data_IF_215509940639
#
_entry.id   IF_215509940639
#
_cell.length_a   1.000
_cell.length_b   1.000
_cell.length_c   1.000
_cell.angle_alpha   90.00
_cell.angle_beta   90.00
_cell.angle_gamma   90.00
#
_symmetry.space_group_name_H-M   'P 1'
#
loop_
_entity.id
_entity.type
_entity.pdbx_description
1 polymer ?
#
# COMPACT_ATOMS: atom_id res chain seq x y z
N UNK A 1 -15.25 -20.26 -26.05
CA UNK A 1 -14.30 -18.87 -26.87
C UNK A 1 -15.32 -17.37 -25.47
N UNK A 2 -14.73 -17.37 -24.46
CA UNK A 2 -15.52 -16.32 -23.79
C UNK A 2 -14.86 -14.95 -24.03
N UNK A 3 -16.07 -13.86 -24.32
CA UNK A 3 -15.44 -12.79 -25.22
C UNK A 3 -15.85 -11.54 -23.52
N UNK A 4 -14.34 -11.29 -23.07
CA UNK A 4 -14.16 -10.51 -22.19
C UNK A 4 -15.07 -9.64 -22.47
N UNK A 5 -15.69 -9.28 -20.93
CA UNK A 5 -16.63 -8.27 -20.51
C UNK A 5 -16.68 -6.62 -21.37
N UNK A 6 -15.34 -6.06 -21.62
CA UNK A 6 -15.35 -5.14 -21.90
C UNK A 6 -15.50 -5.45 -23.85
N UNK A 7 -15.43 -6.04 -24.09
CA UNK A 7 -16.19 -6.91 -25.57
C UNK A 7 -17.75 -6.53 -25.76
N UNK A 8 -18.51 -6.77 -24.83
CA UNK A 8 -19.45 -7.14 -24.92
C UNK A 8 -20.71 -5.87 -24.69
N UNK A 9 -19.84 -4.82 -24.15
CA UNK A 9 -20.28 -3.37 -24.21
C UNK A 9 -19.65 -2.72 -25.53
N UNK A 10 -19.03 -2.87 -26.05
CA UNK A 10 -18.65 -2.06 -27.18
C UNK A 10 -19.23 -3.06 -28.03
N UNK A 11 -19.53 -4.34 -28.46
CA UNK A 11 -20.60 -4.95 -28.88
C UNK A 11 -22.30 -4.37 -28.70
N UNK A 12 -23.10 -3.88 -28.10
CA UNK A 12 -24.09 -3.31 -27.55
C UNK A 12 -23.99 -1.69 -28.09
N UNK A 13 -22.94 -1.34 -28.11
CA UNK A 13 -22.71 0.03 -28.85
C UNK A 13 -22.76 -0.11 -30.20
N UNK A 14 -21.93 -1.03 -30.47
CA UNK A 14 -22.25 -1.66 -32.65
C UNK A 14 -23.28 -1.78 -32.76
N UNK A 15 -23.88 -2.51 -32.32
CA UNK A 15 -25.54 -3.11 -32.39
C UNK A 15 -26.32 -2.14 -32.51
N UNK A 16 -26.24 -0.78 -31.32
CA UNK A 16 -27.13 0.12 -31.03
C UNK A 16 -27.00 0.90 -32.49
N UNK A 17 -25.57 1.25 -33.19
CA UNK A 17 -25.42 2.30 -33.70
C UNK A 17 -25.93 1.29 -35.68
N UNK A 18 -25.42 0.03 -35.34
CA UNK A 18 -26.26 -0.56 -36.76
C UNK A 18 -27.40 -0.42 -36.94
N UNK A 19 -28.45 -0.77 -35.66
CA UNK A 19 -29.83 -0.65 -35.70
C UNK A 19 -30.58 0.43 -35.75
N UNK A 20 -29.69 2.08 -35.56
CA UNK A 20 -30.13 3.37 -35.87
C UNK A 20 -30.17 3.11 -37.39
N UNK A 21 -28.82 3.11 -37.68
CA UNK A 21 -28.62 3.03 -39.93
C UNK A 21 -29.48 1.84 -40.03
N UNK A 22 -30.16 1.14 -39.67
CA UNK A 22 -31.32 0.37 -40.46
C UNK A 22 -32.65 0.82 -39.76
N UNK A 23 -32.45 1.05 -39.56
CA UNK A 23 -34.25 1.96 -38.66
C UNK A 23 -34.46 3.57 -39.85
N UNK A 24 -33.10 4.48 -39.60
CA UNK A 24 -33.17 5.15 -40.30
C UNK A 24 -33.71 5.18 -41.87
N UNK A 25 -32.63 4.09 -42.40
CA UNK A 25 -32.94 3.76 -44.36
C UNK A 25 -34.59 3.09 -44.24
N UNK A 26 -35.25 2.10 -43.47
CA UNK A 26 -36.44 1.50 -43.62
C UNK A 26 -37.58 2.77 -43.32
N UNK A 27 -37.16 3.82 -42.27
CA UNK A 27 -37.78 5.06 -42.35
C UNK A 27 -38.62 5.87 -43.58
N UNK A 28 -37.39 6.01 -44.63
CA UNK A 28 -37.34 6.56 -45.84
C UNK A 28 -38.05 6.13 -46.86
N UNK A 29 -37.32 4.64 -46.49
CA UNK A 29 -38.14 3.73 -47.38
C UNK A 29 -39.75 3.53 -47.28
N UNK A 30 -40.20 4.10 -46.12
CA UNK A 30 -42.07 4.02 -45.59
C UNK A 30 -42.17 3.16 -44.58
N UNK A 31 -41.47 1.75 -45.06
CA UNK A 31 -41.62 0.82 -43.72
C UNK A 31 -41.95 1.18 -42.25
N UNK A 32 -43.10 1.77 -42.22
CA UNK A 32 -42.97 2.62 -40.73
C UNK A 32 -43.14 1.43 -39.03
N UNK A 33 -43.65 0.36 -40.07
CA UNK A 33 -44.23 -0.74 -38.82
C UNK A 33 -42.85 -1.42 -38.38
N UNK A 34 -41.93 -1.72 -39.85
CA UNK A 34 -40.70 -2.07 -38.84
C UNK A 34 -39.88 -1.55 -38.40
N UNK A 35 -39.85 0.06 -38.55
CA UNK A 35 -38.84 0.72 -38.06
C UNK A 35 -39.65 1.23 -36.51
N UNK A 36 -40.51 1.05 -36.34
CA UNK A 36 -41.32 0.85 -34.98
C UNK A 36 -40.40 -0.50 -33.77
N UNK A 37 -40.44 -1.50 -34.96
CA UNK A 37 -39.60 -2.61 -34.14
C UNK A 37 -38.18 -2.48 -33.67
N UNK A 38 -37.81 -1.79 -34.49
CA UNK A 38 -36.24 -0.97 -34.22
C UNK A 38 -36.00 -0.47 -33.24
N UNK A 39 -36.73 0.67 -33.14
CA UNK A 39 -36.73 1.60 -31.88
C UNK A 39 -37.30 0.71 -30.87
N UNK A 40 -38.17 0.19 -30.71
CA UNK A 40 -38.21 -1.06 -29.69
C UNK A 40 -36.98 -1.60 -28.92
N UNK A 41 -36.55 -2.40 -30.04
CA UNK A 41 -34.74 -2.92 -29.87
C UNK A 41 -34.13 -1.83 -29.41
N UNK A 42 -33.48 -1.13 -30.06
CA UNK A 42 -32.68 -0.04 -29.17
C UNK A 42 -32.34 0.37 -28.15
N UNK A 43 -34.36 0.51 -27.39
CA UNK A 43 -34.72 1.21 -26.16
C UNK A 43 -34.36 -0.13 -25.26
N UNK A 44 -34.87 -1.20 -25.63
CA UNK A 44 -34.70 -2.66 -25.18
C UNK A 44 -32.97 -2.97 -24.76
N UNK A 45 -32.12 -2.46 -25.51
CA UNK A 45 -30.62 -2.43 -25.27
C UNK A 45 -29.93 -1.49 -24.68
N UNK A 46 -30.70 0.00 -24.86
CA UNK A 46 -30.29 0.70 -24.01
C UNK A 46 -30.62 0.75 -22.64
N UNK A 47 -31.35 0.06 -22.12
CA UNK A 47 -32.08 -0.09 -20.77
C UNK A 47 -31.33 -1.16 -20.54
N UNK A 48 -31.07 -1.98 -21.29
CA UNK A 48 -30.39 -3.19 -20.75
C UNK A 48 -28.57 -2.40 -20.07
N UNK A 49 -27.74 -1.69 -20.55
CA UNK A 49 -26.45 -0.99 -20.59
C UNK A 49 -26.58 -0.08 -19.32
N UNK A 50 -28.06 0.30 -19.15
CA UNK A 50 -28.05 1.42 -17.97
C UNK A 50 -28.10 0.29 -16.55
N UNK A 51 -28.97 -0.88 -16.86
CA UNK A 51 -28.88 -1.74 -15.50
C UNK A 51 -27.84 -2.40 -15.61
N UNK A 52 -26.81 -2.71 -16.29
CA UNK A 52 -25.37 -3.36 -16.60
C UNK A 52 -24.16 -2.31 -15.58
N UNK A 53 -24.54 -1.12 -15.98
CA UNK A 53 -23.93 -0.07 -15.40
C UNK A 53 -24.09 0.22 -14.06
N UNK A 54 -25.79 0.05 -13.41
CA UNK A 54 -25.99 0.36 -12.33
C UNK A 54 -25.85 -0.89 -11.24
N UNK A 55 -25.42 -1.88 -11.70
CA UNK A 55 -25.49 -3.29 -11.13
C UNK A 55 -23.74 -3.28 -10.80
N UNK A 56 -22.90 -2.72 -11.88
CA UNK A 56 -21.41 -2.49 -11.15
C UNK A 56 -21.41 -1.38 -10.29
N UNK A 57 -21.85 -0.54 -10.09
CA UNK A 57 -21.84 0.76 -9.32
C UNK A 57 -22.55 -0.10 -7.92
N UNK A 58 -23.64 -0.51 -7.68
CA UNK A 58 -23.94 -0.97 -6.37
C UNK A 58 -23.05 -2.15 -6.22
N UNK A 59 -22.61 -2.94 -6.86
CA UNK A 59 -21.79 -3.53 -6.41
C UNK A 59 -20.05 -3.03 -5.61
N UNK A 60 -19.64 -2.04 -6.01
CA UNK A 60 -19.03 -1.44 -5.75
C UNK A 60 -19.18 -0.49 -4.17
N UNK A 61 -20.45 -0.17 -4.47
CA UNK A 61 -20.93 0.55 -3.25
C UNK A 61 -21.16 -0.63 -1.90
N UNK A 62 -21.65 -1.48 -2.28
CA UNK A 62 -21.70 -2.77 -1.53
C UNK A 62 -20.02 -3.15 -0.74
N UNK A 63 -19.57 -3.30 -1.52
CA UNK A 63 -17.47 -3.41 -1.27
C UNK A 63 -17.26 -2.31 -0.20
N UNK A 64 -17.63 -0.90 -0.79
CA UNK A 64 -17.19 0.21 -0.21
C UNK A 64 -18.04 0.29 0.97
N UNK A 65 -19.01 0.01 1.42
CA UNK A 65 -20.13 0.03 2.47
C UNK A 65 -19.94 -1.19 3.91
N UNK A 66 -19.37 -2.40 3.18
CA UNK A 66 -19.34 -3.50 3.94
C UNK A 66 -17.58 -3.47 4.64
N UNK A 67 -16.63 -2.79 4.02
CA UNK A 67 -15.80 -2.24 4.16
C UNK A 67 -15.23 -0.92 5.06
N UNK A 68 -15.87 0.01 5.14
CA UNK A 68 -16.36 1.04 5.63
C UNK A 68 -16.73 1.16 7.16
N UNK A 69 -17.53 -0.01 7.78
CA UNK A 69 -17.99 -0.64 8.85
C UNK A 69 -16.80 -1.41 9.48
N UNK A 70 -15.62 -1.43 9.19
CA UNK A 70 -14.77 -2.45 9.47
C UNK A 70 -15.83 -3.47 9.90
N UNK A 71 -16.29 -4.50 9.34
CA UNK A 71 -16.50 -6.34 9.48
C UNK A 71 -15.67 -6.57 8.76
N UNK A 72 -14.84 -7.25 9.35
CA UNK A 72 -13.57 -8.22 8.93
C UNK A 72 -13.88 -9.65 8.99
N UNK A 73 -15.86 -9.37 9.06
CA UNK A 73 -16.14 -10.69 8.92
C UNK A 73 -16.94 -11.11 8.00
N UNK A 74 -16.86 -9.68 6.99
CA UNK A 74 -17.62 -10.01 5.71
C UNK A 74 -17.03 -10.87 4.67
N UNK A 75 -17.46 -12.27 4.00
CA UNK A 75 -16.95 -12.71 2.69
C UNK A 75 -17.69 -11.82 1.43
N UNK A 76 -16.65 -11.37 0.52
CA UNK A 76 -16.72 -10.52 -0.67
C UNK A 76 -17.52 -11.55 -1.46
N UNK A 77 -18.82 -11.49 -1.98
CA UNK A 77 -19.43 -12.30 -3.55
C UNK A 77 -18.51 -12.36 -4.45
N UNK A 78 -17.83 -13.07 -5.02
CA UNK A 78 -17.59 -13.52 -6.21
C UNK A 78 -18.00 -14.19 -7.05
N UNK A 79 -18.56 -13.22 -8.35
CA UNK A 79 -19.35 -13.97 -9.30
C UNK A 79 -18.91 -14.83 -10.07
N UNK A 80 -17.68 -14.70 -10.21
CA UNK A 80 -16.30 -15.64 -11.24
C UNK A 80 -17.05 -15.17 -12.83
N UNK A 81 -17.39 -13.76 -12.74
CA UNK A 81 -16.95 -13.09 -13.70
C UNK A 81 -15.07 -12.93 -14.14
N UNK A 82 -15.23 -13.34 -15.25
CA UNK A 82 -13.36 -13.28 -15.48
C UNK A 82 -13.16 -11.29 -15.65
N UNK A 83 -13.89 -10.62 -14.89
CA UNK A 83 -13.74 -9.06 -14.73
C UNK A 83 -12.31 -9.05 -13.89
N UNK A 84 -11.76 -7.56 -14.16
CA UNK A 84 -11.09 -7.20 -13.01
C UNK A 84 -10.90 -6.78 -11.50
N UNK A 85 -12.25 -6.63 -11.49
CA UNK A 85 -12.65 -6.47 -10.18
C UNK A 85 -13.23 -7.44 -9.20
N UNK A 86 -13.48 -8.48 -9.94
CA UNK A 86 -13.99 -10.02 -9.15
C UNK A 86 -12.28 -10.68 -8.73
N UNK A 87 -11.21 -10.23 -9.69
CA UNK A 87 -9.91 -10.85 -9.23
C UNK A 87 -9.18 -10.26 -8.25
N UNK A 88 -9.38 -8.76 -8.34
CA UNK A 88 -9.45 -8.24 -6.52
C UNK A 88 -10.05 -8.51 -5.87
N UNK A 89 -11.04 -8.79 -5.73
CA UNK A 89 -12.38 -9.55 -5.13
C UNK A 89 -11.24 -10.33 -4.07
N UNK A 90 -11.00 -11.32 -4.82
CA UNK A 90 -10.44 -12.85 -4.67
C UNK A 90 -9.55 -12.89 -3.86
N UNK A 91 -8.44 -11.82 -4.50
CA UNK A 91 -6.96 -11.37 -3.89
C UNK A 91 -7.66 -10.61 -2.68
N UNK A 92 -8.25 -10.20 -2.15
CA UNK A 92 -8.66 -8.75 -0.97
C UNK A 92 -9.59 -10.52 -0.15
N UNK A 93 -10.59 -11.23 -0.47
CA UNK A 93 -11.20 -11.99 0.22
C UNK A 93 -10.01 -13.39 0.66
N UNK A 94 -8.88 -13.56 0.08
CA UNK A 94 -8.10 -14.49 0.06
C UNK A 94 -6.85 -13.56 1.10
N UNK A 95 -6.45 -12.31 1.12
CA UNK A 95 -5.81 -11.59 2.18
C UNK A 95 -6.42 -11.47 3.82
N UNK A 96 -7.90 -11.50 3.65
CA UNK A 96 -8.54 -11.52 4.68
C UNK A 96 -8.80 -12.65 5.56
N UNK A 97 -9.33 -13.44 4.52
CA UNK A 97 -9.20 -15.38 5.06
C UNK A 97 -7.87 -15.64 5.81
N UNK A 98 -6.62 -15.14 4.84
CA UNK A 98 -4.87 -15.83 5.77
C UNK A 98 -4.97 -14.68 7.20
N UNK A 99 -5.82 -13.15 7.58
CA UNK A 99 -5.85 -12.96 8.19
C UNK A 99 -6.42 -13.80 9.41
N UNK A 100 -7.87 -14.34 9.16
CA UNK A 100 -8.52 -14.96 9.99
C UNK A 100 -7.78 -16.39 10.39
N UNK A 101 -7.09 -16.88 10.09
CA UNK A 101 -6.39 -18.03 10.10
C UNK A 101 -5.19 -17.69 11.11
N UNK A 102 -4.74 -16.57 11.02
CA UNK A 102 -3.61 -16.06 11.68
C UNK A 102 -3.50 -15.57 13.14
N UNK A 103 -4.71 -15.19 13.16
CA UNK A 103 -5.29 -14.60 14.49
C UNK A 103 -5.98 -15.76 15.25
N UNK A 104 -6.70 -16.54 14.46
CA UNK A 104 -7.02 -18.07 15.53
C UNK A 104 -5.66 -18.75 16.22
N UNK A 105 -4.33 -18.89 15.34
CA UNK A 105 -3.68 -18.98 16.30
C UNK A 105 -3.24 -18.69 17.51
N UNK A 106 -3.30 -19.13 18.83
CA UNK A 106 -3.19 -18.93 20.19
C UNK A 106 -1.99 -18.57 20.77
N UNK A 107 -1.41 -17.84 20.12
CA UNK A 107 0.12 -17.83 20.81
C UNK A 107 0.76 -15.82 20.18
N UNK A 108 -0.82 -14.81 19.27
CA UNK A 108 -0.40 -13.97 19.15
C UNK A 108 -0.97 -13.09 20.58
N UNK A 109 -0.07 -12.13 20.58
CA UNK A 109 -0.12 -11.19 21.78
C UNK A 109 -0.96 -10.31 21.49
N UNK A 110 -2.05 -9.77 22.49
CA UNK A 110 -3.16 -8.64 22.49
C UNK A 110 -3.04 -7.72 21.48
N UNK A 111 -1.80 -7.13 22.04
CA UNK A 111 -0.93 -5.90 21.22
C UNK A 111 -0.73 -6.27 19.76
N UNK A 112 -0.07 -7.21 19.57
CA UNK A 112 -0.10 -7.89 18.16
C UNK A 112 -1.22 -7.76 17.32
N UNK A 113 -2.29 -8.23 17.75
CA UNK A 113 -3.67 -8.51 16.77
C UNK A 113 -4.58 -6.64 17.09
N UNK A 114 -4.10 -6.14 17.93
CA UNK A 114 -4.53 -4.77 17.59
C UNK A 114 -3.80 -3.86 16.73
N UNK A 115 -2.74 -3.87 16.34
CA UNK A 115 -1.62 -3.59 16.06
C UNK A 115 -1.96 -3.99 14.17
N UNK A 116 -2.19 -4.69 14.13
CA UNK A 116 -2.56 -5.90 12.79
C UNK A 116 -4.09 -5.61 12.16
N UNK A 117 -4.98 -5.32 13.42
CA UNK A 117 -5.94 -4.60 13.21
C UNK A 117 -6.55 -3.52 12.54
N UNK A 118 -5.28 -2.68 13.67
CA UNK A 118 -5.53 -1.30 13.02
C UNK A 118 -4.52 -0.94 11.16
N UNK A 119 -3.81 -1.72 10.99
CA UNK A 119 -2.92 -1.88 9.63
C UNK A 119 -4.04 -2.34 9.01
N UNK A 120 -4.94 -3.23 9.14
CA UNK A 120 -6.22 -3.72 7.88
C UNK A 120 -7.32 -2.49 7.61
N UNK A 121 -7.26 -1.75 9.10
CA UNK A 121 -8.31 -0.69 8.97
C UNK A 121 -7.28 0.17 7.85
N UNK A 122 -5.92 0.90 7.99
CA UNK A 122 -5.73 1.83 7.20
C UNK A 122 -5.63 1.14 5.79
N UNK A 123 -5.08 -0.09 5.68
CA UNK A 123 -4.93 -0.45 4.12
C UNK A 123 -6.24 -0.02 3.86
N UNK A 124 -7.01 -1.14 3.68
CA UNK A 124 -8.98 -0.82 3.91
C UNK A 124 -9.28 0.82 3.67
N UNK A 125 -8.42 2.00 4.29
CA UNK A 125 -8.83 3.10 4.43
C UNK A 125 -8.25 3.63 3.12
N UNK A 126 -6.74 3.22 2.88
CA UNK A 126 -6.20 4.26 1.64
C UNK A 126 -6.52 3.37 0.28
N UNK A 127 -6.66 1.96 0.37
CA UNK A 127 -7.08 1.62 -0.97
C UNK A 127 -8.71 2.70 -1.36
N UNK A 128 -9.58 2.63 -0.51
CA UNK A 128 -10.68 3.35 -0.54
C UNK A 128 -10.63 4.54 -0.89
N UNK A 129 -9.86 5.23 -0.57
CA UNK A 129 -9.28 6.98 -0.92
C UNK A 129 -8.57 6.69 -1.97
N UNK A 130 -7.93 5.97 -2.77
CA UNK A 130 -7.67 6.13 -4.31
C UNK A 130 -8.42 5.82 -5.19
N UNK A 131 -9.14 4.71 -4.45
CA UNK A 131 -10.23 3.99 -5.27
C UNK A 131 -11.57 5.09 -5.47
N UNK A 132 -11.90 4.74 -4.77
CA UNK A 132 -13.57 5.73 -5.01
C UNK A 132 -13.55 6.82 -5.45
N UNK A 133 -12.15 7.74 -5.35
CA UNK A 133 -12.23 9.47 -6.43
C UNK A 133 -11.81 9.38 -7.76
N UNK A 134 -10.79 7.86 -8.06
CA UNK A 134 -10.49 7.20 -9.39
C UNK A 134 -12.10 7.08 -10.18
N UNK A 135 -12.81 6.38 -9.77
CA UNK A 135 -13.81 5.62 -10.64
C UNK A 135 -15.30 6.60 -10.20
N UNK A 136 -15.43 8.21 -9.43
CA UNK A 136 -16.14 9.14 -9.62
C UNK A 136 -15.48 9.97 -10.85
N UNK A 137 -14.53 10.23 -10.96
CA UNK A 137 -13.79 11.02 -11.44
C UNK A 137 -13.64 10.43 -13.30
N UNK A 138 -13.44 8.95 -13.11
CA UNK A 138 -13.63 8.61 -14.45
C UNK A 138 -15.20 8.52 -14.96
N UNK A 139 -16.09 8.36 -14.23
CA UNK A 139 -17.30 8.43 -14.41
C UNK A 139 -18.28 10.13 -14.55
N UNK A 140 -17.86 10.66 -14.21
CA UNK A 140 -17.83 12.42 -14.38
C UNK A 140 -16.90 12.17 -16.12
N UNK A 141 -16.07 12.13 -16.45
CA UNK A 141 -15.41 11.76 -17.72
C UNK A 141 -15.87 11.27 -18.41
N UNK A 142 -16.27 9.97 -18.63
CA UNK A 142 -17.03 9.15 -19.46
C UNK A 142 -18.29 9.49 -19.78
N UNK A 143 -18.95 10.50 -18.98
CA UNK A 143 -20.29 11.16 -19.14
C UNK A 143 -20.09 11.98 -19.71
N UNK A 144 -18.90 12.95 -19.91
CA UNK A 144 -18.85 13.92 -20.23
C UNK A 144 -18.46 14.12 -21.76
N UNK A 145 -18.97 14.60 -23.03
CA UNK A 145 -18.12 14.63 -24.73
C UNK A 145 -17.55 15.54 -24.59
N UNK A 146 -16.35 16.07 -24.74
CA UNK A 146 -15.75 16.61 -24.49
C UNK A 146 -15.07 16.83 -25.88
N UNK A 147 -15.46 18.39 -26.81
CA UNK A 147 -14.96 18.78 -28.04
C UNK A 147 -13.58 19.49 -27.68
N UNK A 148 -12.80 18.63 -28.71
CA UNK A 148 -11.26 18.73 -28.53
C UNK A 148 -10.89 20.11 -29.01
N UNK A 149 -11.65 21.02 -29.30
CA UNK A 149 -11.33 22.49 -30.43
C UNK A 149 -11.37 23.63 -29.64
N UNK A 150 -11.59 23.65 -28.12
CA UNK A 150 -11.66 25.27 -27.37
C UNK A 150 -10.94 24.65 -26.21
N UNK A 151 -9.94 25.40 -25.70
CA UNK A 151 -10.09 25.55 -24.27
C UNK A 151 -11.17 25.82 -23.06
N UNK A 152 -12.07 24.84 -23.54
CA UNK A 152 -13.26 25.64 -22.58
C UNK A 152 -12.90 24.88 -20.97
N UNK A 153 -14.06 25.49 -20.28
CA UNK A 153 -13.42 24.97 -18.67
C UNK A 153 -14.07 23.58 -18.69
N UNK A 154 -14.78 23.09 -19.57
CA UNK A 154 -15.12 21.46 -19.88
C UNK A 154 -13.65 20.66 -19.99
N UNK A 155 -12.81 21.11 -20.57
CA UNK A 155 -11.64 20.33 -21.13
C UNK A 155 -10.45 20.85 -19.75
N UNK A 156 -10.72 22.20 -19.43
CA UNK A 156 -9.73 22.16 -17.84
C UNK A 156 -10.49 21.15 -16.61
N UNK A 157 -11.89 21.16 -16.35
CA UNK A 157 -12.44 20.08 -15.33
C UNK A 157 -12.31 18.78 -15.71
N UNK A 158 -12.01 18.26 -17.33
CA UNK A 158 -11.32 16.82 -17.35
C UNK A 158 -10.05 16.77 -17.20
N UNK A 159 -9.16 17.84 -17.81
CA UNK A 159 -7.83 17.36 -17.28
C UNK A 159 -7.12 17.66 -15.91
N UNK A 160 -7.98 18.06 -14.74
CA UNK A 160 -8.24 18.40 -13.05
C UNK A 160 -8.62 16.61 -12.57
N UNK A 161 -9.39 16.32 -13.34
CA UNK A 161 -9.73 15.22 -13.16
C UNK A 161 -8.82 14.18 -13.00
N UNK A 162 -8.22 13.87 -14.78
CA UNK A 162 -7.56 12.97 -15.27
C UNK A 162 -6.05 13.03 -13.93
N UNK A 163 -5.60 14.35 -13.55
CA UNK A 163 -4.65 14.74 -12.86
C UNK A 163 -4.76 13.92 -11.37
N UNK A 164 -6.05 13.94 -10.87
CA UNK A 164 -6.28 13.53 -9.44
C UNK A 164 -6.22 12.17 -9.75
N UNK A 165 -7.08 11.57 -10.93
CA UNK A 165 -7.26 10.31 -10.56
C UNK A 165 -5.54 9.39 -11.21
N UNK A 166 -4.77 10.13 -11.92
CA UNK A 166 -3.76 9.94 -11.96
C UNK A 166 -2.65 9.80 -10.88
N UNK A 167 -2.81 11.06 -9.68
CA UNK A 167 -2.47 11.07 -8.48
C UNK A 167 -2.63 10.20 -7.69
N UNK A 168 -3.56 9.84 -7.46
CA UNK A 168 -4.79 8.73 -6.91
C UNK A 168 -3.91 7.11 -7.13
N UNK A 169 -4.02 6.76 -8.10
CA UNK A 169 -3.45 5.56 -8.74
C UNK A 169 -2.06 5.94 -8.19
N UNK A 170 -1.56 6.22 -8.27
CA UNK A 170 0.31 6.53 -8.54
C UNK A 170 0.12 6.06 -6.75
N UNK A 171 -0.65 6.49 -5.78
CA UNK A 171 -0.16 6.85 -4.50
C UNK A 171 -0.45 5.30 -3.61
N UNK A 172 -2.12 4.82 -4.67
CA UNK A 172 -2.29 3.19 -4.50
C UNK A 172 -1.38 2.56 -4.57
N UNK A 173 -1.04 2.37 -6.02
CA UNK A 173 0.35 1.33 -6.64
C UNK A 173 1.85 1.68 -5.46
N UNK A 174 2.04 2.88 -5.42
CA UNK A 174 3.11 2.68 -4.00
C UNK A 174 2.85 2.42 -2.54
N UNK A 175 1.20 2.39 -2.21
CA UNK A 175 0.67 1.71 -0.84
C UNK A 175 1.17 0.46 -1.03
N UNK A 176 0.76 -0.34 -2.30
CA UNK A 176 0.65 -1.76 -2.50
C UNK A 176 1.85 -2.49 -2.41
N UNK A 177 2.57 -2.02 -3.16
CA UNK A 177 4.11 -2.07 -3.29
C UNK A 177 4.85 -1.80 -1.92
N UNK A 178 4.73 -0.68 -1.29
CA UNK A 178 5.02 -0.52 0.32
C UNK A 178 4.22 -1.36 1.57
N UNK A 179 3.56 -2.34 1.19
CA UNK A 179 2.72 -3.25 1.71
C UNK A 179 3.19 -4.76 1.64
N UNK A 180 3.81 -4.66 0.27
CA UNK A 180 4.22 -5.76 -0.18
C UNK A 180 5.26 -5.95 0.09
N UNK A 181 6.28 -5.21 0.38
CA UNK A 181 7.38 -5.46 1.55
C UNK A 181 7.53 -5.51 2.81
N UNK A 182 5.99 -5.18 3.23
CA UNK A 182 6.44 -6.21 5.05
C UNK A 182 5.57 -7.52 4.88
N UNK A 183 4.51 -7.90 4.24
CA UNK A 183 3.91 -9.03 4.12
C UNK A 183 4.83 -10.17 3.09
N UNK A 184 5.84 -10.12 2.04
CA UNK A 184 6.23 -11.14 1.42
C UNK A 184 7.98 -10.85 2.08
N UNK A 185 8.32 -10.69 3.38
CA UNK A 185 9.89 -10.88 3.87
C UNK A 185 10.11 -12.40 3.92
N UNK A 186 11.02 -13.04 2.96
CA UNK A 186 11.22 -14.11 3.11
C UNK A 186 12.10 -14.95 4.52
N UNK A 187 11.82 -16.26 4.50
CA UNK A 187 12.47 -16.42 5.82
C UNK A 187 14.39 -16.28 5.48
N UNK A 188 14.51 -15.89 6.91
CA UNK A 188 16.02 -15.57 6.48
C UNK A 188 17.24 -16.31 6.27
N UNK A 189 17.73 -16.19 5.67
CA UNK A 189 19.26 -17.17 5.12
C UNK A 189 20.27 -16.73 6.29
N UNK A 190 20.39 -17.25 7.52
CA UNK A 190 21.33 -17.32 8.28
C UNK A 190 22.57 -17.39 7.73
N UNK A 191 23.57 -16.06 7.56
CA UNK A 191 25.10 -16.38 7.85
C UNK A 191 25.87 -15.47 8.71
N UNK A 192 26.66 -16.26 9.24
CA UNK A 192 27.88 -15.47 10.15
C UNK A 192 28.11 -14.07 9.47
N UNK A 193 27.96 -12.97 10.42
CA UNK A 193 28.34 -11.59 9.65
C UNK A 193 29.11 -10.87 10.54
N UNK A 194 30.44 -10.68 10.53
CA UNK A 194 31.07 -9.96 10.95
C UNK A 194 30.42 -8.64 10.92
N UNK A 195 30.08 -8.16 12.58
CA UNK A 195 29.96 -6.51 12.27
C UNK A 195 30.78 -5.42 12.18
N UNK A 196 31.58 -5.66 12.59
CA UNK A 196 32.60 -4.24 12.43
C UNK A 196 33.12 -4.14 10.90
N UNK A 197 33.02 -4.99 9.87
CA UNK A 197 33.17 -4.73 8.61
C UNK A 197 31.90 -3.94 7.99
N UNK A 198 30.62 -4.29 8.00
CA UNK A 198 29.47 -4.67 7.85
C UNK A 198 28.85 -3.11 8.89
N UNK A 199 29.28 -2.39 9.99
CA UNK A 199 29.53 -0.79 10.26
C UNK A 199 30.45 -0.27 9.39
N UNK A 200 31.39 -0.19 9.22
CA UNK A 200 32.32 0.16 8.62
C UNK A 200 31.70 0.75 6.99
N UNK A 201 31.15 -0.62 6.42
CA UNK A 201 30.58 0.07 4.60
C UNK A 201 29.50 1.33 5.45
N UNK A 202 28.47 0.70 6.23
CA UNK A 202 27.48 1.56 6.31
C UNK A 202 28.08 3.01 6.67
N UNK A 203 29.14 2.97 7.18
CA UNK A 203 29.70 4.21 7.64
C UNK A 203 29.85 5.39 6.19
N UNK A 204 30.81 4.64 5.59
CA UNK A 204 30.82 4.57 4.22
C UNK A 204 29.95 5.63 3.34
N UNK A 205 28.86 4.79 3.50
CA UNK A 205 27.87 5.29 2.41
C UNK A 205 26.93 6.36 3.12
N UNK A 206 26.98 6.90 4.66
CA UNK A 206 26.35 7.77 5.40
C UNK A 206 26.94 9.45 5.26
N UNK A 207 28.38 8.94 5.10
CA UNK A 207 29.28 10.27 5.55
C UNK A 207 29.42 11.18 4.45
N UNK A 208 28.87 10.95 3.00
CA UNK A 208 28.39 12.05 2.02
C UNK A 208 27.49 13.35 2.72
N UNK A 209 27.00 12.89 3.84
CA UNK A 209 25.95 14.07 4.38
C UNK A 209 25.82 15.08 5.71
N UNK A 210 27.56 14.98 5.94
CA UNK A 210 27.73 16.19 6.64
C UNK A 210 27.49 15.82 8.45
N UNK A 211 27.41 14.44 8.11
CA UNK A 211 27.22 13.98 9.67
C UNK A 211 27.92 13.21 10.48
N UNK A 212 28.36 13.44 11.42
CA UNK A 212 29.37 12.45 12.52
C UNK A 212 29.07 10.86 12.86
N UNK A 213 29.33 10.26 11.60
CA UNK A 213 28.81 8.71 11.94
C UNK A 213 29.97 8.38 13.19
N UNK A 214 29.53 7.66 14.07
CA UNK A 214 30.41 6.77 14.83
C UNK A 214 30.29 5.56 14.94
N UNK A 215 31.00 4.66 15.26
CA UNK A 215 30.56 3.05 15.89
C UNK A 215 31.19 2.70 16.41
N UNK A 216 31.06 1.56 17.54
CA UNK A 216 31.71 0.68 18.38
C UNK A 216 31.77 -0.58 18.33
N UNK A 217 32.19 -1.64 18.46
CA UNK A 217 32.01 -3.24 18.32
C UNK A 217 32.89 -3.86 19.46
N UNK A 218 32.09 -4.71 20.34
CA UNK A 218 33.03 -5.20 21.58
C UNK A 218 32.30 -6.59 21.74
N UNK A 219 32.86 -8.16 21.78
CA UNK A 219 34.23 -7.76 21.30
C UNK A 219 34.67 -6.95 19.88
N UNK A 220 35.47 -7.01 19.62
CA UNK A 220 35.76 -6.56 18.03
C UNK A 220 35.57 -7.19 17.06
N UNK A 221 35.56 -8.95 17.17
CA UNK A 221 35.38 -9.71 16.29
C UNK A 221 33.83 -10.26 16.19
N UNK A 222 32.92 -9.44 16.65
CA UNK A 222 31.68 -9.96 17.33
C UNK A 222 31.13 -10.45 15.41
N UNK A 223 30.17 -11.74 15.88
CA UNK A 223 29.87 -12.36 14.63
C UNK A 223 28.28 -12.61 15.29
N UNK A 224 27.58 -11.94 14.16
CA UNK A 224 25.95 -12.36 14.49
C UNK A 224 25.90 -13.50 13.19
N UNK A 225 24.73 -14.02 13.34
CA UNK A 225 24.18 -14.95 12.78
C UNK A 225 22.86 -14.31 12.48
N UNK A 226 22.68 -14.12 11.20
CA UNK A 226 21.74 -13.45 10.48
C UNK A 226 21.19 -13.30 8.99
N UNK A 227 20.46 -13.33 8.53
CA UNK A 227 20.46 -12.46 6.69
C UNK A 227 21.15 -11.37 6.86
N UNK A 228 22.19 -11.18 6.18
CA UNK A 228 23.26 -10.37 5.89
C UNK A 228 21.93 -9.05 5.49
N UNK A 229 21.23 -9.21 4.19
CA UNK A 229 20.77 -7.97 3.53
C UNK A 229 19.89 -8.11 4.16
N UNK A 230 19.14 -8.34 4.92
CA UNK A 230 17.98 -8.13 5.88
C UNK A 230 18.43 -6.68 7.14
N UNK A 231 19.74 -7.09 7.72
CA UNK A 231 20.17 -6.70 9.26
C UNK A 231 20.91 -5.63 8.12
N UNK A 232 21.35 -5.48 6.91
CA UNK A 232 21.86 -4.12 6.46
C UNK A 232 20.69 -3.45 6.01
N UNK A 233 20.03 -3.65 5.36
CA UNK A 233 18.19 -3.04 5.61
C UNK A 233 17.82 -2.37 6.67
N UNK A 234 17.28 -2.98 7.63
CA UNK A 234 17.41 -2.75 9.15
C UNK A 234 17.90 -1.48 9.56
N UNK A 235 19.11 -1.67 9.34
CA UNK A 235 20.52 -0.42 9.74
C UNK A 235 20.44 0.76 8.97
N UNK A 236 20.50 0.44 7.83
CA UNK A 236 20.14 1.85 6.65
C UNK A 236 18.48 2.83 7.12
N UNK A 237 17.46 1.69 7.64
CA UNK A 237 16.76 2.37 7.43
C UNK A 237 15.96 3.31 9.26
N UNK A 238 17.57 2.28 10.23
CA UNK A 238 17.68 3.46 11.40
C UNK A 238 18.25 4.76 11.26
N UNK A 239 19.24 4.35 10.08
CA UNK A 239 20.38 5.38 9.95
C UNK A 239 19.52 6.23 9.36
N UNK A 240 18.63 6.47 8.29
CA UNK A 240 17.75 7.42 7.40
C UNK A 240 17.08 8.29 8.61
N UNK A 241 16.57 7.42 9.72
CA UNK A 241 15.69 8.00 10.25
C UNK A 241 16.25 8.86 11.52
N UNK A 242 17.89 8.12 11.77
CA UNK A 242 18.60 9.28 12.58
C UNK A 242 18.78 10.81 11.91
N UNK A 243 19.33 10.27 10.53
CA UNK A 243 19.91 11.50 9.53
C UNK A 243 18.84 12.54 9.70
N UNK A 244 18.02 12.38 9.53
CA UNK A 244 16.27 13.04 9.32
C UNK A 244 15.34 13.44 10.62
N UNK A 245 16.02 12.82 12.18
CA UNK A 245 15.79 13.55 12.95
C UNK A 245 16.59 14.70 13.36
N UNK A 246 17.74 14.33 12.62
CA UNK A 246 18.98 15.57 12.89
C UNK A 246 19.14 16.67 11.95
N UNK A 247 18.15 16.76 11.22
CA UNK A 247 17.98 18.11 10.30
C UNK A 247 17.80 19.04 11.08
N UNK A 248 18.52 20.08 10.89
CA UNK A 248 19.07 21.30 11.34
C UNK A 248 20.08 21.41 12.62
N UNK A 249 20.17 20.33 13.17
CA UNK A 249 20.66 20.19 14.58
C UNK A 249 21.84 21.02 14.11
N UNK A 250 22.82 21.70 15.18
CA UNK A 250 24.18 22.70 14.66
C UNK A 250 25.27 21.09 14.28
N UNK A 251 25.37 20.17 15.30
CA UNK A 251 26.18 19.09 15.27
C UNK A 251 25.45 18.04 15.32
N UNK A 252 25.44 17.52 14.35
CA UNK A 252 24.13 16.00 14.02
C UNK A 252 25.29 14.63 14.09
N UNK A 253 24.98 14.60 15.60
CA UNK A 253 25.87 12.57 15.67
C UNK A 253 25.08 11.84 16.17
N UNK A 254 25.64 10.80 14.98
CA UNK A 254 24.94 9.53 14.94
C UNK A 254 25.89 8.39 15.42
N UNK A 255 25.83 7.63 16.20
CA UNK A 255 25.97 6.71 17.19
C UNK A 255 25.71 5.49 16.68
N UNK A 256 26.58 4.21 16.51
CA UNK A 256 26.20 2.62 16.72
C UNK A 256 27.11 1.69 17.59
N UNK A 257 26.56 1.70 18.83
CA UNK A 257 26.92 0.57 19.22
C UNK A 257 26.99 -0.96 19.12
N UNK A 258 27.59 -1.94 19.23
CA UNK A 258 27.11 -3.24 19.08
C UNK A 258 28.06 -3.94 19.77
N UNK A 259 27.72 -4.53 20.55
CA UNK A 259 27.74 -5.62 21.70
C UNK A 259 27.31 -6.52 22.34
N UNK A 260 28.04 -7.95 22.58
CA UNK A 260 27.54 -8.27 23.34
C UNK A 260 27.21 -8.63 24.69
N UNK A 261 25.86 -9.10 24.83
CA UNK A 261 25.04 -8.94 26.33
C UNK A 261 24.93 -10.12 26.60
N UNK A 262 25.34 -11.62 27.48
CA UNK A 262 25.03 -12.77 27.63
C UNK A 262 24.92 -13.38 26.68
N UNK A 263 23.61 -14.18 26.70
CA UNK A 263 23.33 -15.07 25.07
C UNK A 263 22.99 -14.30 24.01
N UNK A 264 22.69 -12.90 24.04
CA UNK A 264 22.46 -11.57 23.03
C UNK A 264 23.48 -10.88 21.93
N UNK A 265 23.27 -10.33 20.88
CA UNK A 265 23.64 -9.15 20.63
C UNK A 265 23.02 -8.29 20.22
N UNK A 266 23.12 -7.61 21.06
CA UNK A 266 22.87 -5.50 20.69
C UNK A 266 23.06 -4.99 20.17
N UNK A 267 22.63 -4.48 18.93
CA UNK A 267 23.06 -3.01 18.27
C UNK A 267 22.21 -2.16 18.74
N UNK A 268 22.75 -0.91 19.07
CA UNK A 268 22.18 0.32 19.16
C UNK A 268 22.63 1.44 18.68
N UNK A 269 21.37 1.78 18.10
CA UNK A 269 21.77 3.14 17.27
C UNK A 269 21.04 4.80 17.26
N UNK A 270 21.84 5.37 17.59
CA UNK A 270 21.63 6.44 18.84
C UNK A 270 21.86 7.50 17.57
N UNK A 271 21.50 8.66 18.10
CA UNK A 271 20.93 9.98 17.25
C UNK A 271 21.05 11.42 18.55
N UNK A 272 21.52 12.10 17.84
CA UNK A 272 20.76 13.64 18.95
C UNK A 272 20.06 14.58 18.51
N UNK A 273 18.94 14.25 17.45
CA UNK A 273 18.26 14.92 16.65
C UNK A 273 16.93 15.09 17.88
N UNK A 274 16.14 15.77 17.25
CA UNK A 274 14.73 16.33 17.70
C UNK A 274 13.78 15.39 18.89
N UNK A 275 14.38 13.92 18.81
CA UNK A 275 13.51 12.86 19.58
C UNK A 275 12.08 12.63 19.44
N UNK A 276 11.98 11.95 19.95
CA UNK A 276 10.17 11.10 19.81
C UNK A 276 9.17 11.16 20.99
N UNK A 277 8.22 12.15 20.90
CA UNK A 277 7.17 12.02 22.03
C UNK A 277 7.00 10.85 22.47
N UNK A 278 7.04 10.74 23.97
CA UNK A 278 6.21 9.79 24.62
C UNK A 278 5.52 9.01 23.93
N UNK A 279 3.90 9.83 23.80
CA UNK A 279 2.98 9.46 22.73
C UNK A 279 2.73 8.83 21.44
N UNK A 280 4.21 8.74 20.47
CA UNK A 280 4.71 8.46 19.35
C UNK A 280 5.34 7.19 19.49
N UNK A 281 6.18 6.56 20.74
CA UNK A 281 7.47 6.04 20.80
C UNK A 281 6.32 4.37 20.84
N UNK A 282 5.11 4.89 21.15
CA UNK A 282 4.36 3.29 21.36
C UNK A 282 3.52 2.72 20.22
N UNK A 283 3.87 4.01 19.02
CA UNK A 283 3.23 4.32 17.79
C UNK A 283 3.97 3.97 16.81
N UNK A 284 5.53 4.44 16.85
CA UNK A 284 6.61 4.62 15.32
C UNK A 284 6.82 2.87 14.90
N UNK A 285 6.14 1.96 15.52
CA UNK A 285 6.55 0.52 14.75
C UNK A 285 4.95 0.00 13.84
N UNK A 286 3.83 0.42 14.55
CA UNK A 286 2.57 0.53 13.44
C UNK A 286 3.06 0.91 12.21
N UNK A 287 2.69 -0.16 10.91
CA UNK A 287 2.49 0.51 9.62
C UNK A 287 1.67 1.01 8.98
N UNK A 288 2.47 2.51 8.62
CA UNK A 288 1.85 3.18 7.77
C UNK A 288 1.72 4.48 8.63
N UNK A 289 1.96 4.39 10.47
CA UNK A 289 2.25 5.59 11.03
C UNK A 289 3.63 6.06 10.51
N UNK A 290 3.27 7.98 10.19
CA UNK A 290 4.31 8.82 10.18
C UNK A 290 4.09 9.78 10.39
N UNK A 291 5.10 10.45 11.30
CA UNK A 291 4.37 12.46 11.34
C UNK A 291 5.01 13.14 10.46
N UNK A 292 5.74 12.83 9.24
CA UNK A 292 6.29 13.22 8.19
C UNK A 292 5.16 13.58 7.11
N UNK A 293 4.92 14.53 6.72
CA UNK A 293 4.17 14.57 5.81
C UNK A 293 4.47 13.84 4.07
N UNK A 294 5.62 13.40 3.80
CA UNK A 294 6.26 12.65 2.65
C UNK A 294 6.95 11.10 3.11
N UNK A 295 6.36 10.68 4.87
CA UNK A 295 7.39 9.53 5.16
C UNK A 295 6.11 8.17 4.72
N UNK A 296 6.42 7.30 4.33
CA UNK A 296 5.79 5.73 4.03
C UNK A 296 4.90 5.36 5.52
N UNK A 297 5.66 5.32 6.76
CA UNK A 297 5.40 4.79 7.30
C UNK A 297 5.89 3.11 7.80
N UNK A 298 6.68 2.82 7.07
CA UNK A 298 7.03 1.70 6.73
C UNK A 298 8.73 1.09 7.38
N UNK A 299 9.58 2.13 7.40
CA UNK A 299 10.71 2.21 7.73
C UNK A 299 10.46 0.95 9.12
N UNK A 300 9.97 1.92 10.07
CA UNK A 300 10.19 1.19 11.39
C UNK A 300 9.81 -0.11 11.60
N UNK A 301 8.42 -0.41 10.69
CA UNK A 301 7.60 -1.65 11.25
C UNK A 301 8.39 -2.90 9.92
N UNK A 302 9.18 -2.57 9.06
CA UNK A 302 9.81 -3.40 8.43
C UNK A 302 10.78 -3.96 9.26
N UNK A 303 11.96 -2.71 10.16
CA UNK A 303 12.73 -3.14 10.88
C UNK A 303 12.39 -4.03 12.30
N UNK A 304 10.91 -3.59 12.80
CA UNK A 304 10.48 -4.95 13.56
C UNK A 304 10.32 -6.08 12.87
N UNK A 305 9.21 -6.45 11.60
CA UNK A 305 9.03 -7.37 11.16
C UNK A 305 10.52 -8.38 11.19
N UNK A 306 11.93 -7.87 10.52
CA UNK A 306 13.11 -8.05 10.17
C UNK A 306 13.71 -8.57 11.51
N UNK A 307 13.67 -8.19 12.97
CA UNK A 307 13.74 -8.44 13.78
C UNK A 307 13.64 -9.70 14.33
N UNK A 308 11.51 -9.83 14.45
CA UNK A 308 10.98 -10.44 14.73
C UNK A 308 11.70 -11.86 14.19
N UNK A 309 11.45 -12.06 12.61
CA UNK A 309 11.83 -13.12 11.76
C UNK A 309 13.13 -13.74 12.60
N UNK A 310 14.07 -12.72 12.79
CA UNK A 310 15.49 -13.27 13.30
C UNK A 310 15.17 -13.54 14.87
N UNK A 311 14.52 -13.79 15.59
CA UNK A 311 13.82 -14.37 17.03
C UNK A 311 14.34 -13.12 17.76
N UNK A 312 14.36 -11.41 17.71
CA UNK A 312 14.77 -11.00 18.15
C UNK A 312 14.14 -9.80 19.02
N UNK A 313 14.43 -8.75 19.09
CA UNK A 313 13.72 -7.71 19.85
C UNK A 313 14.43 -6.35 19.17
N UNK A 314 13.51 -5.28 19.27
CA UNK A 314 13.50 -4.25 18.97
C UNK A 314 12.66 -3.18 20.07
N UNK A 315 13.29 -2.37 20.46
CA UNK A 315 12.86 -1.07 21.17
C UNK A 315 13.54 0.33 20.98
N UNK A 316 12.74 1.18 21.26
CA UNK A 316 13.05 2.70 21.33
C UNK A 316 13.15 3.29 22.73
N UNK A 317 14.16 4.45 23.35
CA UNK A 317 14.24 4.86 24.33
C UNK A 317 14.81 6.61 23.33
N UNK A 318 13.41 7.42 23.68
CA UNK A 318 14.04 8.55 23.56
C UNK A 318 13.09 9.53 24.39
N UNK A 319 14.06 11.24 24.67
CA UNK A 319 13.72 12.04 24.81
C UNK A 319 14.14 13.35 23.88
N UNK A 320 13.89 14.48 24.60
CA UNK A 320 14.02 16.07 23.14
C UNK A 320 15.00 15.96 22.84
N UNK A 321 15.95 15.43 23.31
CA UNK A 321 17.65 15.37 22.77
C UNK A 321 18.41 14.07 22.24
N UNK A 322 18.01 12.84 22.71
CA UNK A 322 18.55 11.85 22.72
C UNK A 322 17.54 10.16 21.97
N UNK A 323 18.18 10.23 20.73
CA UNK A 323 16.81 8.84 20.15
C UNK A 323 17.65 7.39 20.52
N UNK A 324 17.03 6.46 21.50
CA UNK A 324 18.46 5.20 20.66
C UNK A 324 17.26 4.13 20.57
N UNK A 325 17.59 3.47 19.29
CA UNK A 325 16.90 2.57 18.89
C UNK A 325 17.75 0.86 19.31
N UNK A 326 17.07 0.46 20.12
CA UNK A 326 18.21 -0.89 20.63
C UNK A 326 17.28 -2.20 20.11
N UNK A 327 18.28 -3.26 19.46
CA UNK A 327 17.85 -4.33 18.87
C UNK A 327 18.88 -5.33 19.37
N UNK A 328 17.91 -6.38 19.75
CA UNK A 328 18.58 -7.42 20.34
C UNK A 328 18.34 -8.97 19.65
N UNK A 329 19.45 -9.57 18.87
CA UNK A 329 19.54 -10.98 18.39
C UNK A 329 20.25 -11.86 19.69
N UNK A 330 19.12 -12.98 19.16
CA UNK A 330 20.02 -13.96 19.87
C UNK A 330 21.08 -14.42 19.51
N UNK A 331 22.14 -15.02 20.41
CA UNK A 331 23.39 -15.29 19.56
C UNK A 331 23.17 -17.18 18.69
N UNK A 332 22.38 -17.64 18.99
CA UNK A 332 22.24 -18.93 18.57
C UNK A 332 20.28 -18.95 18.25
N UNK A 333 20.06 -19.45 16.99
CA UNK A 333 19.00 -19.13 16.31
C UNK A 333 18.75 -20.59 16.37
#
# INVERSE_FOLDING_TARGET
MKIKSKHIFFLKIAVIVLLSLGGAWLFWNGFYFSTLFILIGIVAIAVSLYYDRKKLIERMGRMIGGIRNADYTTHFNTYHSNDELDRLMEEMNEALEMFRTRTHDSMVEEAENKAWQKLISVLTHEIMNSIAPIISLSETLAEREVDKENETEEYKIMKQALETIHRRSRGLLSFVENYRKLTRLPQPTLQPIALKPMLTSLQQLTSPNGIDFSYEVYPEQLILNADKGMVEQLLLNLLKNAMEACEGIKEPKIEVRAEKIGDNIRITVSDNGHGISTEVQDKIFIPFYSTKAHGSGIGLSLCRQIVIRHKGKISVQSDSKRTNFKIEFPLNI
#
